data_IF_315738019135
#
_entry.id   IF_315738019135
#
_cell.length_a   1.000
_cell.length_b   1.000
_cell.length_c   1.000
_cell.angle_alpha   90.00
_cell.angle_beta   90.00
_cell.angle_gamma   90.00
#
_symmetry.space_group_name_H-M   'P 1'
#
loop_
_entity.id
_entity.type
_entity.pdbx_description
1 polymer ?
#
# COMPACT_ATOMS: atom_id res chain seq x y z
N UNK A 1 12.89 -19.06 -5.59
CA UNK A 1 11.93 -18.33 -6.27
C UNK A 1 10.70 -18.76 -6.49
N UNK A 2 9.51 -17.76 -6.02
CA UNK A 2 8.28 -18.36 -6.06
C UNK A 2 7.98 -17.28 -7.61
N UNK A 3 7.45 -17.35 -8.37
CA UNK A 3 6.85 -16.88 -9.80
C UNK A 3 5.66 -16.42 -9.19
N UNK A 4 5.65 -15.10 -9.40
CA UNK A 4 4.30 -14.47 -9.57
C UNK A 4 3.52 -14.81 -10.77
N UNK A 5 2.84 -16.14 -10.75
CA UNK A 5 2.00 -16.77 -11.75
C UNK A 5 0.39 -16.01 -11.94
N UNK A 6 0.09 -15.72 -13.34
CA UNK A 6 -1.29 -15.72 -13.15
C UNK A 6 -2.48 -16.57 -12.79
N UNK A 7 -2.08 -17.35 -11.98
CA UNK A 7 -3.04 -17.94 -10.96
C UNK A 7 -3.01 -17.01 -9.51
N UNK A 8 -1.64 -16.25 -8.97
CA UNK A 8 -1.95 -15.94 -8.09
C UNK A 8 -1.95 -14.27 -8.33
N UNK A 9 -2.34 -13.55 -9.77
CA UNK A 9 -2.80 -12.47 -9.97
C UNK A 9 -4.15 -12.50 -10.38
N UNK A 10 -5.08 -13.39 -10.77
CA UNK A 10 -6.21 -13.58 -10.73
C UNK A 10 -6.74 -14.11 -8.98
N UNK A 11 -6.31 -14.58 -8.11
CA UNK A 11 -6.23 -15.16 -6.74
C UNK A 11 -6.41 -13.46 -6.12
N UNK A 12 -5.12 -12.66 -6.21
CA UNK A 12 -5.31 -11.70 -5.85
C UNK A 12 -6.58 -10.32 -5.79
N UNK A 13 -6.67 -10.42 -7.54
CA UNK A 13 -7.42 -9.32 -7.90
C UNK A 13 -8.77 -9.41 -7.86
N UNK A 14 -9.36 -10.85 -7.49
CA UNK A 14 -10.81 -11.33 -6.54
C UNK A 14 -11.12 -10.65 -5.47
N UNK A 15 -9.58 -10.16 -4.70
CA UNK A 15 -9.82 -9.61 -3.23
C UNK A 15 -9.51 -7.92 -3.01
N UNK A 16 -8.75 -8.10 -4.09
CA UNK A 16 -7.98 -6.07 -3.77
C UNK A 16 -8.28 -5.44 -5.26
N UNK A 17 -8.78 -4.61 -5.32
CA UNK A 17 -8.79 -3.46 -6.51
C UNK A 17 -7.34 -2.68 -6.10
N UNK A 18 -6.54 -2.61 -7.39
CA UNK A 18 -5.95 -1.15 -7.75
C UNK A 18 -6.27 0.11 -7.63
N UNK A 19 -5.76 0.71 -6.82
CA UNK A 19 -6.14 2.01 -6.33
C UNK A 19 -5.23 3.03 -6.70
N UNK A 20 -4.10 2.63 -7.71
CA UNK A 20 -2.78 3.57 -8.16
C UNK A 20 -1.68 3.87 -7.17
N UNK A 21 -1.23 4.27 -7.28
CA UNK A 21 0.65 4.91 -6.27
C UNK A 21 -0.02 6.14 -5.57
N UNK A 22 0.77 6.45 -3.81
CA UNK A 22 0.51 6.97 -3.26
C UNK A 22 0.85 8.49 -3.39
N UNK A 23 1.71 8.87 -4.52
CA UNK A 23 1.06 10.35 -5.08
C UNK A 23 -0.76 10.90 -5.71
N UNK A 24 -0.87 9.92 -5.08
CA UNK A 24 -2.76 10.16 -5.80
C UNK A 24 -3.63 9.36 -3.91
N UNK A 25 -2.87 10.54 -3.20
CA UNK A 25 -3.95 10.30 -2.10
C UNK A 25 -5.54 9.27 -1.66
N UNK A 26 -5.45 8.83 -0.88
CA UNK A 26 -6.79 8.08 -0.66
C UNK A 26 -7.84 7.62 -1.94
N UNK A 27 -6.28 6.98 -3.40
CA UNK A 27 -6.84 6.63 -4.24
C UNK A 27 -7.69 7.44 -5.46
N UNK A 28 -7.60 8.73 -5.08
CA UNK A 28 -8.18 9.66 -5.38
C UNK A 28 -7.43 10.51 -6.32
N UNK A 29 -6.88 11.29 -7.30
CA UNK A 29 -6.59 12.12 -8.63
C UNK A 29 -5.42 13.41 -7.63
N UNK A 30 -5.01 13.38 -7.77
CA UNK A 30 -4.18 14.94 -7.62
C UNK A 30 -3.84 14.74 -5.87
N UNK A 31 -3.73 15.50 -5.14
CA UNK A 31 -3.47 16.09 -3.61
C UNK A 31 -4.81 16.01 -2.87
N UNK A 32 -4.84 15.89 -1.79
CA UNK A 32 -6.12 15.80 -0.79
C UNK A 32 -6.87 17.27 -1.30
N UNK A 33 -8.19 17.52 -1.18
CA UNK A 33 -8.30 18.93 -1.06
C UNK A 33 -8.95 19.46 -0.10
N UNK A 34 -9.17 20.79 0.48
CA UNK A 34 -9.28 21.07 2.09
C UNK A 34 -10.17 21.16 2.47
N UNK A 35 -11.43 20.23 1.82
CA UNK A 35 -12.45 20.04 2.55
C UNK A 35 -13.15 18.61 2.20
N UNK A 36 -13.74 17.69 2.73
CA UNK A 36 -14.09 16.54 2.44
C UNK A 36 -15.15 16.14 1.67
N UNK A 37 -16.43 17.39 1.17
CA UNK A 37 -17.20 17.83 0.48
C UNK A 37 -15.97 17.83 -1.13
N UNK A 38 -15.12 18.71 -1.04
CA UNK A 38 -14.53 18.86 -2.62
C UNK A 38 -13.77 17.24 -2.73
N UNK A 39 -12.83 16.76 -1.66
CA UNK A 39 -12.77 15.59 -1.97
C UNK A 39 -13.05 14.87 -2.42
N UNK A 40 -14.47 13.95 -1.65
CA UNK A 40 -15.39 13.14 -2.57
C UNK A 40 -15.59 13.56 -3.99
N UNK A 41 -15.46 14.96 -4.46
CA UNK A 41 -15.77 14.89 -5.74
C UNK A 41 -15.05 14.44 -7.05
N UNK A 42 -13.66 14.34 -6.13
CA UNK A 42 -12.24 14.18 -7.17
C UNK A 42 -12.38 12.76 -7.37
N UNK A 43 -12.49 12.32 -8.54
CA UNK A 43 -12.39 11.08 -9.66
C UNK A 43 -11.35 10.22 -8.99
N UNK A 44 -12.06 8.92 -8.77
CA UNK A 44 -11.13 7.94 -8.26
C UNK A 44 -10.13 7.52 -9.35
N UNK A 45 -9.27 6.98 -9.05
CA UNK A 45 -7.65 6.43 -10.50
C UNK A 45 -8.20 5.03 -10.84
N UNK A 46 -8.73 4.43 -10.23
CA UNK A 46 -9.73 3.13 -10.67
C UNK A 46 -10.01 3.60 -11.76
N UNK A 47 -11.01 4.44 -11.67
CA UNK A 47 -12.40 4.91 -12.69
C UNK A 47 -11.50 5.11 -14.21
N UNK A 48 -10.45 5.96 -13.74
CA UNK A 48 -10.08 6.96 -14.84
C UNK A 48 -9.05 5.69 -15.75
N UNK A 49 -8.05 4.97 -14.80
CA UNK A 49 -7.48 4.06 -15.47
C UNK A 49 -8.18 3.05 -16.43
N UNK A 50 -9.26 2.77 -15.67
CA UNK A 50 -10.25 2.02 -16.47
C UNK A 50 -10.67 1.98 -17.35
N UNK A 51 -11.41 3.39 -17.75
CA UNK A 51 -12.03 4.65 -18.84
C UNK A 51 -10.58 5.01 -19.89
N UNK A 52 -9.28 4.69 -19.35
CA UNK A 52 -8.50 4.61 -20.37
C UNK A 52 -7.67 3.63 -20.92
N UNK A 53 -7.63 2.80 -20.50
CA UNK A 53 -7.25 1.28 -20.69
C UNK A 53 -8.22 0.57 -21.30
N UNK A 54 -9.82 0.39 -20.81
CA UNK A 54 -10.64 -0.82 -20.80
C UNK A 54 -9.81 -1.54 -19.85
N UNK A 55 -11.00 -2.46 -19.88
CA UNK A 55 -11.00 -3.94 -18.59
C UNK A 55 -9.40 -4.69 -18.97
N UNK A 56 -9.02 -4.61 -20.35
CA UNK A 56 -8.24 -5.49 -20.33
C UNK A 56 -6.41 -4.49 -20.20
N UNK A 57 -6.51 -3.69 -20.96
CA UNK A 57 -5.38 -2.64 -20.73
C UNK A 57 -5.00 -1.91 -19.40
N UNK A 58 -5.96 -2.25 -18.38
CA UNK A 58 -6.24 -2.12 -17.03
C UNK A 58 -5.59 -3.05 -16.33
N UNK A 59 -6.19 -4.75 -16.37
CA UNK A 59 -5.49 -5.54 -15.93
C UNK A 59 -4.25 -5.64 -16.72
N UNK A 60 -3.54 -5.25 -17.68
CA UNK A 60 -2.38 -5.72 -17.48
C UNK A 60 -1.34 -4.36 -17.16
N UNK A 61 -2.10 -3.29 -17.09
CA UNK A 61 -1.08 -1.72 -16.29
C UNK A 61 -1.49 -2.69 -14.58
N UNK A 62 -2.42 -3.44 -14.11
CA UNK A 62 -2.46 -3.94 -12.46
C UNK A 62 -1.19 -4.67 -12.71
N UNK A 63 -0.96 -5.76 -13.86
CA UNK A 63 0.20 -6.89 -13.92
C UNK A 63 1.64 -6.25 -13.85
N UNK A 64 1.80 -5.26 -14.70
CA UNK A 64 3.06 -4.71 -15.05
C UNK A 64 3.80 -3.81 -13.88
N UNK A 65 2.07 -3.36 -13.29
CA UNK A 65 2.69 -2.47 -11.93
C UNK A 65 3.24 -3.52 -11.06
N UNK A 66 2.49 -4.96 -10.84
CA UNK A 66 2.75 -5.93 -10.02
C UNK A 66 3.79 -6.52 -9.97
N UNK A 67 4.42 -6.60 -11.61
CA UNK A 67 5.68 -6.67 -12.10
C UNK A 67 6.93 -5.78 -11.53
N UNK A 68 6.47 -4.66 -11.72
CA UNK A 68 8.03 -3.73 -11.39
C UNK A 68 8.08 -3.49 -9.93
N UNK A 69 6.95 -4.14 -8.99
CA UNK A 69 7.23 -3.81 -7.64
C UNK A 69 7.84 -5.17 -7.38
N UNK A 70 8.03 -6.76 -7.83
CA UNK A 70 8.34 -7.16 -7.79
C UNK A 70 9.74 -7.33 -6.66
N UNK A 71 8.80 -8.30 -5.38
CA UNK A 71 9.27 -8.33 -4.11
C UNK A 71 10.61 -8.92 -4.59
N UNK A 72 11.46 -9.08 -3.88
CA UNK A 72 12.68 -9.88 -3.90
C UNK A 72 12.53 -11.03 -2.55
N UNK A 73 11.67 -10.83 -1.98
CA UNK A 73 10.83 -12.00 -1.12
C UNK A 73 9.22 -12.54 -1.34
N UNK A 74 9.54 -13.61 -1.25
CA UNK A 74 7.70 -14.81 -1.58
C UNK A 74 6.62 -13.86 -0.78
N UNK A 75 6.29 -13.40 0.13
CA UNK A 75 5.84 -12.99 1.24
C UNK A 75 5.78 -11.61 1.70
N UNK A 76 6.64 -10.38 0.82
CA UNK A 76 6.70 -9.25 1.86
C UNK A 76 5.48 -8.64 1.74
N UNK A 77 5.11 -7.96 3.05
CA UNK A 77 4.47 -7.58 3.23
C UNK A 77 3.41 -5.88 2.39
N UNK A 78 2.48 -5.99 1.88
CA UNK A 78 1.93 -4.66 1.95
C UNK A 78 1.82 -3.71 3.14
N UNK A 79 2.50 -3.09 2.98
CA UNK A 79 1.91 -1.49 3.73
C UNK A 79 0.36 -1.34 4.48
N UNK A 80 -0.07 -2.31 4.99
CA UNK A 80 -1.53 -2.07 5.40
C UNK A 80 -1.15 -0.82 6.59
N UNK A 81 -1.76 0.59 5.87
CA UNK A 81 -1.92 1.34 6.78
C UNK A 81 -3.31 0.73 7.57
N UNK A 82 -3.49 1.07 8.50
CA UNK A 82 -5.53 0.64 8.98
C UNK A 82 -5.59 1.96 8.31
N UNK A 83 -6.75 2.13 7.64
CA UNK A 83 -7.44 3.28 7.35
C UNK A 83 -7.75 3.66 9.17
N UNK A 84 -6.97 5.22 9.59
CA UNK A 84 -7.40 5.90 10.08
C UNK A 84 -8.70 6.41 9.94
N UNK A 85 -9.21 5.57 11.02
CA UNK A 85 -11.14 6.15 11.00
C UNK A 85 -11.32 7.25 10.63
N UNK A 86 -12.32 7.41 9.20
CA UNK A 86 -12.21 8.73 8.71
C UNK A 86 -12.68 9.78 10.25
N UNK A 87 -12.16 10.63 10.43
CA UNK A 87 -12.56 11.51 11.73
C UNK A 87 -13.33 12.75 10.91
N UNK A 88 -14.55 12.86 11.21
CA UNK A 88 -15.40 13.84 10.77
C UNK A 88 -15.39 14.90 10.90
N UNK A 89 -15.24 16.06 9.90
CA UNK A 89 -14.50 17.21 10.56
C UNK A 89 -13.11 17.62 10.40
N UNK A 90 -12.09 16.43 10.41
CA UNK A 90 -10.36 16.58 9.98
C UNK A 90 -10.44 16.54 8.61
N UNK A 91 -9.41 18.07 8.47
CA UNK A 91 -9.44 17.72 7.27
C UNK A 91 -8.32 16.91 6.24
N UNK A 92 -8.93 16.54 4.94
CA UNK A 92 -7.93 16.05 4.08
C UNK A 92 -6.56 15.33 4.03
N UNK A 93 -5.89 16.56 3.92
CA UNK A 93 -4.61 16.51 4.11
C UNK A 93 -3.82 16.06 5.47
N UNK A 94 -4.45 16.43 6.85
CA UNK A 94 -3.99 16.32 7.60
C UNK A 94 -4.94 14.34 7.99
N UNK A 95 -5.54 14.03 7.35
CA UNK A 95 -5.83 12.27 7.71
C UNK A 95 -4.99 11.68 6.69
N UNK A 96 -4.71 11.92 5.65
CA UNK A 96 -3.88 10.99 4.78
C UNK A 96 -2.70 11.99 3.79
N UNK A 97 -1.72 12.80 4.51
CA UNK A 97 -0.91 13.32 3.82
C UNK A 97 0.05 12.49 2.93
N UNK A 98 0.35 13.33 1.54
CA UNK A 98 0.98 12.94 0.53
C UNK A 98 1.87 11.90 1.07
N UNK A 99 2.09 10.59 0.56
CA UNK A 99 3.13 9.70 0.79
C UNK A 99 3.86 9.14 -0.41
N UNK A 100 4.81 8.82 -0.08
CA UNK A 100 5.62 8.21 -0.77
C UNK A 100 5.00 7.22 -2.22
N UNK A 101 5.51 7.48 -3.32
CA UNK A 101 4.79 6.78 -4.29
C UNK A 101 4.79 5.51 -4.43
N UNK A 102 4.01 4.50 -3.38
CA UNK A 102 3.78 3.34 -3.20
C UNK A 102 1.89 2.79 -3.73
N UNK A 103 2.26 1.58 -4.33
CA UNK A 103 0.97 1.31 -4.57
C UNK A 103 -0.01 0.71 -3.61
N UNK A 104 -1.22 1.28 -3.86
CA UNK A 104 -2.24 1.44 -2.76
C UNK A 104 -3.35 0.14 -3.21
N UNK A 105 -3.76 -0.21 -2.38
CA UNK A 105 -4.76 -1.50 -2.78
C UNK A 105 -6.22 -1.42 -1.73
N UNK A 106 -7.10 -1.80 -2.24
CA UNK A 106 -8.36 -1.19 -1.62
C UNK A 106 -8.88 -2.94 -1.62
N UNK A 107 -8.61 -3.29 -0.13
CA UNK A 107 -9.35 -4.56 -0.01
C UNK A 107 -10.99 -4.91 -0.24
N UNK A 108 -11.40 -5.71 -0.62
CA UNK A 108 -13.13 -5.93 -1.14
C UNK A 108 -13.29 -7.02 -0.23
N UNK A 109 -12.98 -7.72 -0.09
CA UNK A 109 -13.49 -9.00 1.31
C UNK A 109 -12.22 -8.86 2.09
N UNK A 110 -13.09 -9.51 3.28
CA UNK A 110 -12.37 -9.62 4.44
C UNK A 110 -11.54 -11.20 4.68
N UNK A 111 -9.77 -10.86 4.63
CA UNK A 111 -8.71 -11.22 5.26
C UNK A 111 -8.21 -11.16 6.34
N UNK A 112 -7.30 -12.89 6.57
CA UNK A 112 -6.66 -12.47 7.37
C UNK A 112 -5.10 -11.99 7.09
N UNK A 113 -4.77 -11.33 8.11
CA UNK A 113 -3.14 -10.78 7.63
C UNK A 113 -1.97 -11.60 9.04
N UNK A 114 -1.09 -11.49 8.63
CA UNK A 114 0.28 -11.74 9.00
C UNK A 114 0.16 -10.55 9.39
N UNK A 115 1.12 -10.09 10.97
CA UNK A 115 1.64 -8.68 11.32
C UNK A 115 3.02 -9.29 11.20
N UNK A 116 3.97 -9.33 10.61
CA UNK A 116 5.18 -9.25 10.03
C UNK A 116 6.48 -8.33 10.80
N UNK A 117 5.71 -7.10 11.47
CA UNK A 117 5.93 -6.41 12.56
C UNK A 117 5.59 -5.36 12.49
N UNK A 118 5.36 -4.43 13.91
CA UNK A 118 4.79 -3.31 14.08
C UNK A 118 5.80 -2.46 14.95
N UNK A 119 5.14 -1.28 13.99
CA UNK A 119 6.42 -0.16 14.20
C UNK A 119 5.74 1.01 14.85
N UNK A 120 6.01 1.67 16.24
CA UNK A 120 5.18 2.27 17.52
C UNK A 120 5.89 3.68 16.63
N UNK A 121 5.24 5.06 17.70
CA UNK A 121 5.59 6.14 17.14
C UNK A 121 7.03 7.28 17.13
N UNK A 122 7.63 6.04 17.70
CA UNK A 122 9.01 6.20 18.24
C UNK A 122 10.03 6.08 16.94
N UNK A 123 9.39 5.29 16.07
CA UNK A 123 10.07 4.25 15.29
C UNK A 123 10.72 2.84 15.56
N UNK A 124 10.42 2.38 16.24
CA UNK A 124 10.51 1.28 16.95
C UNK A 124 9.86 -0.06 16.88
N UNK A 125 10.41 -0.89 15.16
CA UNK A 125 10.29 -1.87 14.96
C UNK A 125 10.54 -3.01 15.34
N UNK A 126 9.23 -4.01 15.70
CA UNK A 126 8.72 -4.95 16.71
C UNK A 126 8.53 -6.26 15.94
N UNK A 127 9.41 -7.48 15.70
CA UNK A 127 9.05 -8.69 14.89
C UNK A 127 8.97 -9.80 16.53
N UNK A 128 8.03 -10.70 16.16
CA UNK A 128 8.52 -11.89 17.11
C UNK A 128 9.60 -12.34 17.07
N UNK A 129 11.06 -12.05 16.93
CA UNK A 129 12.48 -12.27 16.63
C UNK A 129 12.96 -11.55 17.28
N UNK A 130 12.89 -9.89 17.06
CA UNK A 130 13.56 -8.74 17.87
C UNK A 130 13.08 -7.46 17.59
N UNK A 131 13.44 -6.70 18.35
CA UNK A 131 13.24 -5.16 17.85
C UNK A 131 14.71 -4.78 17.26
N UNK A 132 13.99 -3.27 16.90
CA UNK A 132 15.44 -2.27 15.93
C UNK A 132 14.72 -1.08 16.23
N UNK A 133 15.08 -0.16 16.15
CA UNK A 133 14.73 1.21 15.78
C UNK A 133 14.95 1.36 14.59
N UNK A 134 14.26 2.17 13.72
CA UNK A 134 14.40 2.87 12.34
C UNK A 134 13.57 4.10 12.44
N UNK A 135 13.93 4.63 13.58
CA UNK A 135 13.82 6.37 13.47
C UNK A 135 14.77 6.89 12.92
N UNK A 136 14.75 8.15 12.17
CA UNK A 136 15.90 8.96 11.81
C UNK A 136 17.18 8.83 12.61
N UNK A 137 18.14 8.64 12.32
CA UNK A 137 19.67 8.46 12.60
C UNK A 137 19.76 7.15 13.18
N UNK A 138 19.04 6.41 13.13
CA UNK A 138 19.11 4.68 13.39
C UNK A 138 20.51 3.96 12.17
N UNK A 139 21.27 3.10 13.48
CA UNK A 139 22.04 2.41 11.80
C UNK A 139 21.39 1.75 10.91
N UNK A 140 22.08 1.76 9.82
CA UNK A 140 21.39 1.08 8.33
C UNK A 140 21.61 0.06 8.76
N UNK A 141 22.31 -1.09 10.00
CA UNK A 141 22.16 -2.50 10.32
C UNK A 141 20.90 -2.86 10.28
N UNK A 142 20.13 -2.09 11.09
CA UNK A 142 18.72 -2.23 11.37
C UNK A 142 17.38 -2.60 10.49
N UNK A 143 17.52 -1.49 9.26
CA UNK A 143 16.90 -1.22 8.07
C UNK A 143 17.20 -2.94 6.95
N UNK A 144 18.94 -2.95 7.15
CA UNK A 144 18.38 -4.50 6.56
C UNK A 144 18.39 -5.64 7.28
N UNK A 145 18.82 -5.83 8.52
CA UNK A 145 17.99 -6.92 9.58
C UNK A 145 16.40 -7.34 9.67
N UNK A 146 15.83 -5.84 9.55
CA UNK A 146 14.31 -5.79 9.24
C UNK A 146 13.55 -6.18 8.07
N UNK A 147 14.59 -5.91 6.97
CA UNK A 147 14.37 -6.17 6.07
C UNK A 147 14.16 -7.45 5.58
N UNK A 148 15.73 -8.22 5.39
CA UNK A 148 16.04 -9.66 5.49
C UNK A 148 14.99 -10.70 6.29
N UNK A 149 14.17 -10.33 7.56
CA UNK A 149 13.54 -10.73 8.50
C UNK A 149 11.91 -10.38 7.67
N UNK A 150 11.63 -9.78 7.21
CA UNK A 150 10.36 -9.69 6.24
C UNK A 150 10.57 -10.43 4.94
N UNK A 151 11.70 -10.56 4.62
CA UNK A 151 11.89 -11.06 3.30
C UNK A 151 11.43 -12.93 3.40
N UNK A 152 11.59 -13.32 4.57
CA UNK A 152 11.63 -14.59 5.25
C UNK A 152 10.39 -15.18 5.47
N UNK A 153 9.27 -14.27 6.18
CA UNK A 153 8.15 -14.55 6.43
C UNK A 153 7.40 -14.64 4.96
#
# INVERSE_FOLDING_TARGET
MGVIDEKFVRKFSRSFIYAGTAMRSGGRMGVPAETEKLDKQRPHVHDLLLKAYGDDGYRHAQAADLYRIAPRGHNRLVKVFTIVRHIDGMEPATQYPVGGAHLQWTLIKPRDFICGAFVDGDGLAKTPSFTVSIAPGAPQANFFRLERYLEQL
#
